data_IF_478719649069
#
_entry.id   IF_478719649069
#
_cell.length_a   1.000
_cell.length_b   1.000
_cell.length_c   1.000
_cell.angle_alpha   90.00
_cell.angle_beta   90.00
_cell.angle_gamma   90.00
#
_symmetry.space_group_name_H-M   'P 1'
#
loop_
_entity.id
_entity.type
_entity.pdbx_description
1 polymer ?
#
# COMPACT_ATOMS: atom_id res chain seq x y z
N UNK A 1 -14.93 -9.53 0.06
CA UNK A 1 -14.78 -10.33 0.32
C UNK A 1 -14.35 -10.12 2.00
N UNK A 2 -14.18 -10.81 3.05
CA UNK A 2 -13.84 -10.51 4.50
C UNK A 2 -12.38 -9.90 4.44
N UNK A 3 -11.66 -8.79 4.62
CA UNK A 3 -10.40 -8.81 4.96
C UNK A 3 -10.04 -9.82 6.00
N UNK A 4 -8.23 -9.89 5.99
CA UNK A 4 -7.73 -11.09 6.96
C UNK A 4 -6.37 -10.35 7.06
N UNK A 5 -5.98 -10.82 8.17
CA UNK A 5 -3.85 -10.78 7.89
C UNK A 5 -3.38 -11.50 7.69
N UNK A 6 -1.94 -11.35 7.15
CA UNK A 6 -1.54 -12.69 6.77
C UNK A 6 -0.67 -13.31 8.16
N UNK A 7 -0.22 -12.39 9.22
CA UNK A 7 -0.05 -12.60 10.50
C UNK A 7 -0.80 -12.51 11.61
N UNK A 8 0.01 -12.72 13.00
CA UNK A 8 -0.67 -11.89 14.12
C UNK A 8 -0.93 -11.25 14.74
N UNK A 9 -1.65 -10.41 14.72
CA UNK A 9 -1.55 -9.02 15.64
C UNK A 9 -1.57 -9.18 16.66
N UNK A 10 -0.41 -8.56 17.19
CA UNK A 10 -0.74 -8.20 19.15
C UNK A 10 -1.61 -7.16 19.82
N UNK A 11 -2.42 -6.31 19.03
CA UNK A 11 -3.31 -5.75 19.09
C UNK A 11 -5.14 -6.22 18.75
N UNK A 12 -5.89 -5.64 19.10
CA UNK A 12 -7.45 -6.03 18.49
C UNK A 12 -7.33 -5.21 16.92
N UNK A 13 -7.98 -5.68 16.09
CA UNK A 13 -7.77 -4.54 14.23
C UNK A 13 -9.46 -4.79 14.32
N UNK A 14 -9.94 -4.05 14.12
CA UNK A 14 -12.06 -3.92 14.52
C UNK A 14 -12.50 -3.31 13.19
N UNK A 15 -13.03 -3.76 12.13
CA UNK A 15 -13.64 -3.70 11.52
C UNK A 15 -15.38 -3.79 10.97
N UNK A 16 -15.76 -2.33 10.34
CA UNK A 16 -17.17 -2.74 9.94
C UNK A 16 -17.46 -3.26 8.95
N UNK A 17 -18.79 -3.34 8.15
CA UNK A 17 -19.39 -4.21 7.59
C UNK A 17 -18.57 -3.26 6.25
N UNK A 18 -18.18 -3.76 4.68
CA UNK A 18 -17.80 -3.13 3.31
C UNK A 18 -19.08 -2.40 3.19
N UNK A 19 -18.95 -1.18 2.28
CA UNK A 19 -17.13 -0.67 2.01
C UNK A 19 -16.19 -0.30 3.38
N UNK A 20 -15.05 -0.15 2.94
CA UNK A 20 -14.46 0.43 3.59
C UNK A 20 -13.66 0.97 3.32
N UNK A 21 -13.40 1.47 1.79
CA UNK A 21 -12.53 2.08 1.16
C UNK A 21 -13.63 2.58 -0.58
N UNK A 22 -12.73 3.77 -1.10
CA UNK A 22 -13.79 4.13 -3.00
C UNK A 22 -14.44 5.47 -2.77
N UNK A 23 -14.82 5.87 -3.45
CA UNK A 23 -16.03 6.87 -3.76
C UNK A 23 -17.08 7.17 -2.94
N UNK A 24 -17.21 7.98 -2.24
CA UNK A 24 -18.31 8.33 -1.81
C UNK A 24 -18.00 7.68 0.00
N UNK A 25 -17.16 7.06 0.13
CA UNK A 25 -16.82 6.33 1.54
C UNK A 25 -16.20 7.23 2.49
N UNK A 26 -16.74 7.14 3.74
CA UNK A 26 -15.97 7.93 4.50
C UNK A 26 -15.34 6.98 5.77
N UNK A 27 -14.12 7.15 5.77
CA UNK A 27 -13.66 6.14 6.31
C UNK A 27 -13.34 6.76 7.39
N UNK A 28 -13.56 6.10 8.85
CA UNK A 28 -12.74 6.57 9.83
C UNK A 28 -11.73 5.49 10.54
N UNK A 29 -10.62 6.27 10.61
CA UNK A 29 -9.77 5.33 11.47
C UNK A 29 -9.49 5.86 13.00
N UNK A 30 -9.69 4.65 13.97
CA UNK A 30 -9.02 5.07 15.35
C UNK A 30 -7.96 4.41 15.68
N UNK A 31 -7.44 4.52 16.22
CA UNK A 31 -5.75 4.02 17.08
C UNK A 31 -6.06 4.47 18.75
N UNK A 32 -5.84 3.57 18.91
CA UNK A 32 -6.41 3.39 20.66
C UNK A 32 -4.91 3.17 21.46
N UNK A 33 -3.99 3.38 22.15
CA UNK A 33 -2.84 3.27 22.51
C UNK A 33 -3.31 2.65 24.05
N UNK A 34 -1.93 1.53 24.68
CA UNK A 34 -1.76 1.05 25.98
C UNK A 34 -2.02 1.98 26.82
N UNK A 35 -1.05 3.39 26.43
CA UNK A 35 -1.16 4.40 27.22
C UNK A 35 0.12 4.80 27.99
N UNK A 36 0.96 4.26 27.70
CA UNK A 36 2.49 4.17 28.17
C UNK A 36 3.67 5.21 27.42
N UNK A 37 3.07 5.88 26.13
CA UNK A 37 4.17 6.57 25.47
C UNK A 37 3.56 7.65 25.35
N UNK A 38 4.07 8.99 24.97
CA UNK A 38 4.00 10.45 25.40
C UNK A 38 3.10 10.32 23.60
N UNK A 39 1.92 10.86 23.72
CA UNK A 39 1.14 11.07 22.44
C UNK A 39 1.76 11.76 21.48
N UNK A 40 2.89 12.55 21.68
CA UNK A 40 3.70 12.97 20.36
C UNK A 40 4.20 12.15 19.53
N UNK A 41 4.89 10.82 20.29
CA UNK A 41 6.12 9.90 19.56
C UNK A 41 4.90 9.08 18.89
N UNK A 42 3.53 8.70 19.37
CA UNK A 42 2.73 8.04 18.72
C UNK A 42 1.83 8.92 17.76
N UNK A 43 1.79 9.95 17.17
CA UNK A 43 1.14 10.68 16.23
C UNK A 43 2.33 10.54 15.29
N UNK A 44 3.56 10.89 15.53
CA UNK A 44 5.00 10.96 14.57
C UNK A 44 4.45 9.60 13.75
N UNK A 45 4.74 8.35 14.81
CA UNK A 45 4.90 6.96 13.97
C UNK A 45 3.77 6.85 12.87
N UNK A 46 2.37 6.75 13.76
CA UNK A 46 1.21 6.77 13.01
C UNK A 46 0.98 7.56 11.83
N UNK A 47 1.38 8.59 12.18
CA UNK A 47 1.32 10.33 10.33
C UNK A 47 1.79 9.27 9.74
N UNK A 48 3.60 8.41 9.84
CA UNK A 48 4.21 7.97 9.17
C UNK A 48 3.66 6.43 8.22
N UNK A 49 3.10 5.72 9.15
CA UNK A 49 2.68 4.85 8.42
C UNK A 49 1.44 5.19 7.43
N UNK A 50 0.33 6.14 7.93
CA UNK A 50 -0.25 6.72 7.12
C UNK A 50 -0.36 7.62 5.71
N UNK A 51 1.28 8.15 6.19
CA UNK A 51 1.46 8.74 4.93
C UNK A 51 2.06 7.61 3.70
N UNK A 52 2.85 6.31 4.36
CA UNK A 52 2.69 5.10 3.57
C UNK A 52 1.88 4.78 2.52
N UNK A 53 0.63 4.56 3.68
CA UNK A 53 -0.89 3.69 3.23
C UNK A 53 -1.16 4.90 1.74
N UNK A 54 -1.11 6.60 2.31
CA UNK A 54 -2.05 7.07 1.37
C UNK A 54 -1.12 7.37 0.21
N UNK A 55 0.59 7.33 0.25
CA UNK A 55 1.18 6.95 -1.45
C UNK A 55 0.81 5.69 -1.86
N UNK A 56 0.89 5.14 -1.30
CA UNK A 56 0.02 3.63 -1.82
C UNK A 56 -1.24 3.44 -2.87
N UNK A 57 -2.06 4.51 -1.52
CA UNK A 57 -3.22 4.98 -2.50
C UNK A 57 -3.03 5.77 -3.48
N UNK A 58 -2.50 6.67 -3.79
CA UNK A 58 -2.31 7.60 -4.76
C UNK A 58 -1.52 7.00 -5.72
N UNK A 59 -0.20 6.06 -5.81
CA UNK A 59 -0.30 5.12 -7.16
C UNK A 59 -0.68 4.47 -7.51
N UNK A 60 -2.17 4.14 -7.25
CA UNK A 60 -3.03 3.32 -7.15
C UNK A 60 -2.76 1.72 -7.08
N UNK A 61 -2.08 1.49 -6.21
CA UNK A 61 -1.52 0.18 -5.78
C UNK A 61 -2.69 -0.73 -5.45
N UNK A 62 -3.56 -0.56 -4.82
CA UNK A 62 -4.76 -1.14 -4.61
C UNK A 62 -5.78 -0.99 -5.56
N UNK A 63 -5.60 -1.22 -6.47
CA UNK A 63 -5.86 -1.00 -7.40
C UNK A 63 -7.16 -0.48 -8.17
N UNK A 64 -7.61 0.74 -7.59
CA UNK A 64 -8.10 2.08 -8.03
C UNK A 64 -7.45 3.05 -8.38
N UNK A 65 -7.41 3.76 -9.44
CA UNK A 65 -6.58 4.97 -9.93
C UNK A 65 -7.18 5.88 -8.82
N UNK A 66 -6.40 6.79 -7.99
CA UNK A 66 -6.73 7.80 -7.94
C UNK A 66 -6.93 8.86 -8.61
N UNK A 67 -8.13 10.16 -8.03
CA UNK A 67 -8.30 11.32 -8.64
C UNK A 67 -6.87 11.70 -8.59
N UNK A 68 -6.23 13.00 -9.72
CA UNK A 68 -5.59 14.12 -9.75
C UNK A 68 -5.33 14.72 -8.54
N UNK A 69 -6.97 14.87 -7.98
CA UNK A 69 -6.74 16.03 -7.00
C UNK A 69 -6.34 15.58 -5.68
N UNK A 70 -5.96 14.04 -5.87
CA UNK A 70 -6.00 13.48 -4.47
C UNK A 70 -4.75 13.50 -3.46
N UNK A 71 -4.76 14.01 -2.62
CA UNK A 71 -3.81 14.49 -1.56
C UNK A 71 -4.14 13.69 -0.57
N UNK A 72 -3.03 12.41 0.18
CA UNK A 72 -3.11 11.89 0.80
C UNK A 72 -2.48 12.44 2.39
N UNK A 73 -1.47 13.28 1.90
CA UNK A 73 -1.03 14.04 3.41
C UNK A 73 -2.31 15.22 4.31
N UNK A 74 -3.13 15.51 3.48
CA UNK A 74 -4.24 16.57 3.81
C UNK A 74 -4.81 16.31 5.02
N UNK A 75 -5.66 14.98 5.21
CA UNK A 75 -6.38 14.51 5.90
C UNK A 75 -5.39 14.14 7.51
N UNK A 76 -4.60 14.17 7.00
CA UNK A 76 -3.30 13.69 7.96
C UNK A 76 -2.91 14.41 8.90
N UNK A 77 -3.31 15.73 8.60
CA UNK A 77 -2.57 17.16 9.09
C UNK A 77 -3.46 17.48 9.58
N UNK A 78 -5.00 18.07 8.44
CA UNK A 78 -6.04 18.98 9.16
C UNK A 78 -7.21 18.13 9.90
N UNK A 79 -7.20 17.30 9.68
CA UNK A 79 -8.39 16.14 10.39
C UNK A 79 -8.35 15.13 11.58
N UNK A 80 -7.24 15.57 12.06
CA UNK A 80 -6.34 14.97 13.27
C UNK A 80 -7.26 14.93 14.56
N UNK A 81 -7.98 13.86 15.00
CA UNK A 81 -8.84 13.82 16.38
C UNK A 81 -7.87 13.11 17.43
N UNK A 82 -7.52 13.90 18.24
CA UNK A 82 -6.72 13.07 19.45
C UNK A 82 -7.65 13.54 20.93
N UNK A 83 -7.31 12.51 21.51
CA UNK A 83 -7.49 12.37 23.07
C UNK A 83 -6.14 11.68 23.75
N UNK A 84 -6.25 11.72 25.27
CA UNK A 84 -5.21 11.30 25.96
C UNK A 84 -4.82 9.65 25.51
N UNK A 85 -5.29 8.90 24.79
CA UNK A 85 -5.29 7.34 24.63
C UNK A 85 -5.72 6.99 22.96
N UNK A 86 -6.21 7.92 22.45
CA UNK A 86 -6.25 7.90 21.11
C UNK A 86 -6.22 9.00 19.88
N UNK A 87 -6.00 8.65 18.70
CA UNK A 87 -5.56 9.30 17.65
C UNK A 87 -6.52 8.32 15.72
N UNK A 88 -7.24 9.49 15.62
CA UNK A 88 -8.35 9.13 14.52
C UNK A 88 -8.05 10.25 13.68
N UNK A 89 -8.33 9.64 12.66
CA UNK A 89 -8.83 10.47 11.16
C UNK A 89 -9.36 9.97 10.86
N UNK A 90 -10.30 10.50 9.44
CA UNK A 90 -11.52 10.56 8.81
C UNK A 90 -10.37 10.79 7.43
N UNK A 91 -10.65 9.77 6.42
CA UNK A 91 -10.20 9.59 5.45
C UNK A 91 -11.52 9.20 4.23
N UNK A 92 -11.79 10.46 3.30
CA UNK A 92 -13.02 10.56 2.86
C UNK A 92 -12.45 9.96 1.46
N UNK A 93 -12.72 9.08 0.57
CA UNK A 93 -13.14 9.03 -0.91
C UNK A 93 -11.33 8.25 -0.77
N UNK A 94 -10.88 7.79 -0.50
CA UNK A 94 -9.87 7.12 0.04
C UNK A 94 -9.44 5.73 -1.21
N UNK A 95 -8.97 5.89 -2.47
CA UNK A 95 -9.00 5.15 -3.24
C UNK A 95 -8.01 3.43 -2.89
N UNK A 96 -9.12 2.33 -3.08
CA UNK A 96 -8.69 0.90 -3.02
C UNK A 96 -9.93 0.03 -2.47
N UNK A 97 -9.32 -0.53 -2.44
CA UNK A 97 -10.57 -2.09 -2.34
C UNK A 97 -10.45 -2.36 -0.79
N UNK A 98 -11.14 -3.17 -0.47
CA UNK A 98 -11.54 -3.61 1.53
C UNK A 98 -9.92 -4.23 1.93
N UNK A 99 -9.60 -4.99 0.86
CA UNK A 99 -8.44 -5.80 0.70
C UNK A 99 -7.16 -4.93 1.10
N UNK A 100 -7.12 -3.75 1.19
CA UNK A 100 -5.98 -2.40 1.33
C UNK A 100 -6.14 -2.73 3.01
N UNK A 101 -7.17 -3.02 3.69
CA UNK A 101 -7.25 -3.28 5.30
C UNK A 101 -5.79 -4.53 6.24
N UNK A 102 -5.51 -5.13 4.91
CA UNK A 102 -4.56 -6.07 5.31
C UNK A 102 -3.01 -5.52 4.84
N UNK A 103 -2.75 -4.49 4.13
CA UNK A 103 -1.86 -3.41 3.89
C UNK A 103 -1.55 -2.45 5.23
N UNK A 104 -2.91 -1.71 5.40
CA UNK A 104 -2.66 -1.28 6.63
C UNK A 104 -2.50 -1.61 7.81
N UNK A 105 -3.04 -2.95 7.81
CA UNK A 105 -2.41 -3.72 9.16
C UNK A 105 -1.29 -4.07 9.46
N UNK A 106 -0.34 -4.39 8.06
CA UNK A 106 1.13 -4.30 8.06
C UNK A 106 1.98 -3.36 8.04
N UNK A 107 1.69 -2.27 8.14
CA UNK A 107 2.24 -0.93 8.31
C UNK A 107 2.33 -0.80 9.86
N UNK A 108 0.99 -1.11 10.52
CA UNK A 108 1.08 -1.08 12.22
C UNK A 108 1.62 -1.86 12.92
N UNK A 109 2.28 -3.08 11.84
CA UNK A 109 3.35 -4.19 12.78
C UNK A 109 4.81 -3.56 12.79
N UNK A 110 5.01 -2.57 12.19
CA UNK A 110 6.27 -1.75 12.14
C UNK A 110 6.63 -1.99 13.96
N UNK A 111 8.31 -1.74 14.24
CA UNK A 111 8.46 -1.77 15.27
C UNK A 111 7.67 -0.98 16.21
N UNK A 112 8.53 0.33 15.74
CA UNK A 112 7.56 1.44 16.66
C UNK A 112 6.24 1.68 17.15
N UNK A 113 5.25 0.53 16.29
CA UNK A 113 3.90 0.96 16.30
C UNK A 113 3.30 -0.53 17.18
N UNK A 114 3.75 -1.72 16.71
CA UNK A 114 3.31 -2.65 16.81
C UNK A 114 2.99 -2.62 18.98
N UNK A 115 3.68 -2.31 19.35
CA UNK A 115 4.28 -1.88 20.85
C UNK A 115 3.11 -0.86 21.96
N UNK A 116 3.01 0.07 20.71
CA UNK A 116 1.90 0.98 21.48
C UNK A 116 0.40 0.98 21.17
N UNK A 117 0.17 0.00 20.29
CA UNK A 117 -1.69 0.12 19.88
C UNK A 117 -1.84 -1.04 20.97
N UNK A 118 -3.55 -0.94 21.63
CA UNK A 118 -4.21 -1.95 21.99
C UNK A 118 -5.14 -1.92 21.29
N UNK A 119 -5.73 -1.43 20.15
CA UNK A 119 -6.61 -1.48 19.40
C UNK A 119 -6.96 -0.82 18.23
N UNK A 120 -6.98 -1.00 16.93
CA UNK A 120 -7.31 -0.34 15.41
C UNK A 120 -8.65 -0.74 15.33
N UNK A 121 -9.33 0.62 15.18
CA UNK A 121 -11.11 0.29 14.77
C UNK A 121 -11.05 1.40 13.50
N UNK A 122 -11.60 0.52 12.41
CA UNK A 122 -11.88 1.03 10.79
C UNK A 122 -13.33 0.95 10.21
N UNK A 123 -13.98 1.76 10.57
CA UNK A 123 -15.20 2.09 9.90
C UNK A 123 -15.61 3.03 8.94
N UNK A 124 -16.20 2.08 7.57
CA UNK A 124 -16.85 2.85 6.66
C UNK A 124 -18.13 3.80 6.98
N UNK A 125 -18.11 4.80 6.90
CA UNK A 125 -19.59 5.52 7.06
C UNK A 125 -20.20 5.65 8.18
N UNK A 126 -19.45 5.34 9.28
CA UNK A 126 -19.82 5.71 10.90
C UNK A 126 -20.61 4.39 11.13
N UNK A 127 -20.74 3.29 10.20
CA UNK A 127 -20.91 1.34 10.41
C UNK A 127 -20.49 1.51 12.14
N UNK A 128 -21.00 0.52 13.29
CA UNK A 128 -20.25 -0.16 13.94
C UNK A 128 -19.54 -1.19 13.61
N UNK A 129 -18.24 -1.44 14.14
CA UNK A 129 -17.29 -2.01 13.81
C UNK A 129 -17.77 -3.27 14.47
N UNK A 130 -18.14 -4.46 13.64
CA UNK A 130 -18.81 -5.61 14.03
C UNK A 130 -17.97 -6.63 13.55
N UNK A 131 -16.80 -6.84 13.45
CA UNK A 131 -16.02 -7.95 12.71
C UNK A 131 -14.57 -7.49 13.46
N UNK A 132 -13.67 -8.41 13.78
CA UNK A 132 -11.87 -8.43 14.01
C UNK A 132 -11.55 -9.26 13.05
N UNK A 133 -10.19 -8.79 12.26
CA UNK A 133 -9.64 -9.41 11.32
C UNK A 133 -8.74 -10.51 11.27
N UNK A 134 -9.09 -11.58 11.03
CA UNK A 134 -8.86 -13.06 11.26
C UNK A 134 -7.42 -13.00 10.66
N UNK A 135 -6.55 -14.04 11.67
CA UNK A 135 -5.15 -14.15 11.17
C UNK A 135 -5.46 -15.36 9.85
N UNK A 136 -4.99 -15.26 8.73
CA UNK A 136 -5.25 -16.32 7.60
C UNK A 136 -3.83 -16.45 6.85
N UNK A 137 -2.96 -17.23 7.29
CA UNK A 137 -1.79 -16.68 6.83
C UNK A 137 -1.16 -17.72 5.69
N UNK A 138 -2.09 -17.90 4.93
CA UNK A 138 -2.28 -18.66 3.58
C UNK A 138 -3.27 -18.35 2.16
N UNK A 139 -3.94 -17.81 2.93
CA UNK A 139 -5.20 -17.27 1.94
C UNK A 139 -4.88 -16.34 1.13
N UNK A 140 -5.17 -16.73 -0.08
CA UNK A 140 -4.59 -15.95 -1.88
C UNK A 140 -5.67 -14.93 -2.17
N UNK A 141 -5.07 -14.06 -2.35
CA UNK A 141 -6.19 -12.82 -2.53
C UNK A 141 -6.00 -11.90 -1.03
N UNK A 142 -5.47 -11.71 -0.24
CA UNK A 142 -5.17 -11.30 1.40
C UNK A 142 -5.15 -9.71 0.96
N UNK A 143 -4.24 -9.79 -0.15
CA UNK A 143 -3.74 -8.20 -0.46
C UNK A 143 -4.79 -8.01 -1.71
N UNK A 144 -4.30 -6.63 -2.19
CA UNK A 144 -5.43 -6.07 -3.39
C UNK A 144 -5.23 -6.57 -4.61
N UNK A 145 -5.65 -7.49 -5.19
CA UNK A 145 -5.61 -7.75 -6.38
C UNK A 145 -5.41 -7.24 -7.26
N UNK A 146 -4.29 -7.64 -8.39
CA UNK A 146 -4.41 -6.75 -9.57
C UNK A 146 -5.73 -6.47 -10.54
N UNK A 147 -6.06 -5.61 -10.93
CA UNK A 147 -7.09 -5.09 -12.07
C UNK A 147 -6.78 -5.28 -13.26
N UNK A 148 -7.89 -5.66 -13.79
CA UNK A 148 -7.34 -5.94 -14.94
C UNK A 148 -6.71 -5.15 -16.12
N UNK A 149 -5.69 -5.37 -16.76
CA UNK A 149 -4.23 -4.74 -17.44
C UNK A 149 -4.53 -4.75 -19.02
N UNK A 150 -4.40 -3.74 -19.38
CA UNK A 150 -4.79 -3.60 -20.97
C UNK A 150 -3.36 -4.10 -21.42
N UNK A 151 -2.17 -4.58 -21.05
CA UNK A 151 -0.94 -4.79 -21.55
C UNK A 151 -0.49 -6.27 -20.13
N UNK A 152 0.20 -7.13 -21.22
CA UNK A 152 1.19 -7.89 -20.60
C UNK A 152 1.85 -7.46 -19.45
N UNK A 153 1.62 -8.01 -18.61
CA UNK A 153 2.55 -7.95 -17.07
C UNK A 153 3.26 -9.49 -16.68
N UNK A 154 4.51 -8.89 -16.42
CA UNK A 154 5.37 -10.09 -16.03
C UNK A 154 6.37 -9.24 -15.43
N UNK A 155 6.82 -9.93 -14.29
CA UNK A 155 8.06 -9.95 -13.15
C UNK A 155 8.91 -11.17 -13.12
N UNK A 156 9.97 -10.72 -13.84
CA UNK A 156 11.11 -11.81 -13.57
C UNK A 156 11.60 -12.22 -12.25
N UNK A 157 11.26 -13.25 -11.26
CA UNK A 157 11.92 -13.43 -10.18
C UNK A 157 12.71 -14.71 -10.45
N UNK A 158 14.16 -14.48 -10.17
CA UNK A 158 15.04 -14.78 -10.20
C UNK A 158 15.18 -15.58 -8.53
N UNK A 159 14.55 -16.78 -8.03
CA UNK A 159 14.23 -17.44 -6.66
C UNK A 159 15.45 -17.15 -5.49
N UNK A 160 16.42 -15.85 -5.88
CA UNK A 160 17.62 -15.33 -4.98
C UNK A 160 17.36 -14.15 -4.41
N UNK A 161 15.82 -14.01 -4.00
CA UNK A 161 15.52 -12.64 -3.46
C UNK A 161 15.51 -11.24 -4.50
N UNK A 162 16.15 -11.27 -5.83
CA UNK A 162 16.04 -10.24 -6.78
C UNK A 162 14.78 -11.02 -7.53
N UNK A 163 14.50 -9.51 -7.72
CA UNK A 163 12.69 -9.14 -8.96
C UNK A 163 13.06 -8.04 -9.66
N UNK A 164 12.88 -8.55 -10.87
CA UNK A 164 12.97 -7.22 -11.96
C UNK A 164 12.20 -6.91 -12.53
N UNK A 165 11.98 -5.79 -12.40
CA UNK A 165 10.55 -5.10 -13.84
C UNK A 165 10.87 -4.94 -15.16
N UNK A 166 10.35 -5.47 -15.93
CA UNK A 166 10.55 -4.70 -17.39
C UNK A 166 9.35 -3.88 -17.81
N UNK A 167 9.09 -3.35 -18.08
CA UNK A 167 8.64 -1.99 -19.00
C UNK A 167 8.59 -1.60 -20.31
N UNK A 168 7.78 -1.88 -21.34
CA UNK A 168 8.52 -1.81 -22.63
C UNK A 168 6.67 -0.42 -23.23
N UNK A 169 6.99 0.21 -23.75
CA UNK A 169 6.19 1.30 -23.66
C UNK A 169 6.03 1.34 -25.78
N UNK A 170 4.99 1.70 -25.62
CA UNK A 170 4.38 1.63 -27.27
C UNK A 170 5.52 2.98 -28.55
N UNK A 171 6.15 3.79 -27.73
CA UNK A 171 6.77 4.39 -28.01
C UNK A 171 7.70 5.20 -27.25
N UNK A 172 9.29 5.70 -27.63
CA UNK A 172 10.50 6.36 -26.55
C UNK A 172 9.23 7.83 -25.60
N UNK A 173 9.50 7.62 -24.24
CA UNK A 173 8.46 8.21 -23.46
C UNK A 173 9.40 9.90 -23.19
N UNK A 174 8.57 10.94 -23.24
CA UNK A 174 9.06 12.07 -23.12
C UNK A 174 10.16 12.12 -21.52
N UNK A 175 10.89 13.25 -21.73
CA UNK A 175 11.36 13.68 -20.32
C UNK A 175 10.72 13.57 -19.04
N UNK A 176 9.73 14.46 -19.44
CA UNK A 176 8.54 14.75 -18.55
C UNK A 176 7.59 13.28 -17.95
N UNK A 177 7.97 12.40 -18.64
CA UNK A 177 7.06 11.09 -18.32
C UNK A 177 7.84 10.58 -17.80
N UNK A 178 9.15 10.08 -18.17
CA UNK A 178 10.19 9.01 -17.25
C UNK A 178 10.48 9.89 -16.12
N UNK A 179 10.18 11.23 -15.86
CA UNK A 179 10.62 11.88 -14.51
C UNK A 179 9.29 11.14 -13.42
N UNK A 180 8.19 11.66 -14.07
CA UNK A 180 7.00 11.21 -13.65
C UNK A 180 6.89 9.25 -13.61
N UNK A 181 7.21 9.09 -14.07
CA UNK A 181 7.51 7.79 -14.25
C UNK A 181 8.63 6.82 -12.52
N UNK A 182 9.39 7.47 -13.00
CA UNK A 182 10.69 7.12 -12.27
C UNK A 182 9.96 7.54 -10.28
N UNK A 183 9.60 8.44 -10.68
CA UNK A 183 9.41 9.10 -8.99
C UNK A 183 7.94 8.18 -8.87
N UNK A 184 6.73 7.85 -9.45
CA UNK A 184 5.70 6.97 -8.85
C UNK A 184 6.56 5.74 -8.54
N UNK A 185 7.14 4.95 -9.35
CA UNK A 185 7.91 3.39 -9.10
C UNK A 185 8.53 3.51 -7.52
N UNK A 186 9.45 4.76 -7.36
CA UNK A 186 10.38 5.09 -6.69
C UNK A 186 9.93 5.53 -4.85
N UNK A 187 8.54 5.75 -5.73
CA UNK A 187 7.25 6.61 -4.15
C UNK A 187 6.82 4.69 -3.92
N UNK A 188 6.16 4.57 -4.85
CA UNK A 188 6.11 3.06 -4.67
C UNK A 188 6.68 2.45 -3.76
N UNK A 189 7.99 2.01 -3.80
CA UNK A 189 8.98 1.36 -3.21
C UNK A 189 9.43 1.49 -2.18
N UNK A 190 9.19 3.04 -1.63
CA UNK A 190 9.49 3.58 -0.67
C UNK A 190 8.35 3.15 0.21
N UNK A 191 7.45 3.15 0.06
CA UNK A 191 6.30 2.94 0.57
C UNK A 191 5.84 1.39 1.02
N UNK A 192 5.81 0.44 0.35
CA UNK A 192 5.75 -0.68 0.15
C UNK A 192 6.53 -1.87 0.82
N UNK A 193 8.01 -1.03 1.11
CA UNK A 193 9.09 -1.72 1.74
C UNK A 193 9.16 -0.91 3.20
N UNK A 194 7.99 0.10 3.25
CA UNK A 194 8.32 -0.03 5.00
C UNK A 194 6.93 -0.67 5.84
N UNK A 195 6.93 -2.13 5.52
CA UNK A 195 6.41 -3.42 5.71
C UNK A 195 4.85 -3.43 5.32
N UNK A 196 4.23 -2.88 4.11
CA UNK A 196 3.16 -2.70 3.71
C UNK A 196 2.65 -4.07 3.27
N UNK A 197 3.50 -5.60 3.11
CA UNK A 197 3.09 -6.11 2.48
C UNK A 197 3.83 -7.85 3.51
N UNK A 198 3.32 -8.04 4.70
CA UNK A 198 4.06 -8.53 5.65
C UNK A 198 3.98 -9.90 5.00
N UNK A 199 4.33 -10.92 5.95
CA UNK A 199 4.30 -12.83 5.27
C UNK A 199 4.31 -13.34 6.65
N UNK A 200 3.63 -14.37 6.94
CA UNK A 200 4.09 -15.54 8.11
C UNK A 200 4.74 -16.22 7.31
N UNK A 201 6.25 -16.46 8.95
CA UNK A 201 6.12 -15.97 10.12
C UNK A 201 7.12 -15.07 9.94
N UNK A 202 7.89 -14.43 8.99
CA UNK A 202 8.39 -13.87 8.91
C UNK A 202 7.87 -12.15 10.30
N UNK A 203 8.65 -11.58 10.85
CA UNK A 203 8.16 -10.22 11.69
C UNK A 203 8.22 -9.51 10.12
N UNK A 204 7.24 -8.67 10.49
CA UNK A 204 7.11 -7.57 9.70
C UNK A 204 7.85 -6.68 9.23
N UNK A 205 9.02 -6.37 10.24
CA UNK A 205 9.86 -5.88 10.05
C UNK A 205 10.91 -5.97 9.24
N UNK A 206 10.99 -7.32 9.28
CA UNK A 206 12.13 -7.99 8.28
C UNK A 206 11.54 -8.14 6.98
N UNK A 207 10.41 -7.50 6.49
CA UNK A 207 9.31 -7.95 5.58
C UNK A 207 9.77 -6.53 4.88
N UNK A 208 10.30 -6.55 3.42
CA UNK A 208 10.43 -5.26 2.66
C UNK A 208 11.20 -5.74 1.60
N UNK A 209 12.07 -5.02 1.12
CA UNK A 209 12.85 -5.41 -0.37
C UNK A 209 13.43 -3.67 -0.54
N UNK A 210 14.77 -3.55 -0.82
CA UNK A 210 15.79 -2.63 -1.22
C UNK A 210 15.35 -2.47 -3.21
N UNK A 211 15.80 -1.37 -3.31
CA UNK A 211 15.98 -0.35 -4.37
C UNK A 211 17.54 -0.94 -4.56
N UNK A 212 17.99 -1.79 -5.19
CA UNK A 212 19.25 -1.55 -5.52
C UNK A 212 20.25 -0.67 -6.22
N UNK A 213 19.45 -0.13 -7.39
CA UNK A 213 20.19 0.94 -8.49
C UNK A 213 18.87 2.02 -9.29
N UNK A 214 19.39 3.15 -9.22
CA UNK A 214 18.44 4.22 -10.45
C UNK A 214 17.95 2.91 -11.56
N UNK A 215 16.54 3.42 -11.57
CA UNK A 215 15.48 3.10 -13.22
C UNK A 215 16.33 3.18 -13.98
N UNK A 216 16.74 2.01 -14.64
CA UNK A 216 17.60 2.29 -15.89
C UNK A 216 16.46 1.99 -17.16
N UNK A 217 16.77 3.21 -17.97
CA UNK A 217 16.44 3.47 -19.18
C UNK A 217 16.75 3.21 -20.01
N UNK A 218 15.85 2.44 -21.26
CA UNK A 218 16.28 1.99 -22.28
C UNK A 218 15.68 2.47 -23.51
N UNK A 219 16.33 3.37 -24.23
CA UNK A 219 14.90 3.91 -25.02
C UNK A 219 13.59 3.79 -24.95
N UNK A 220 13.12 2.97 -25.05
CA UNK A 220 11.34 2.75 -25.32
C UNK A 220 10.97 1.48 -23.64
N UNK A 221 12.15 1.43 -23.05
CA UNK A 221 11.90 0.37 -21.84
C UNK A 221 12.80 1.17 -20.59
N UNK A 222 12.01 0.34 -19.44
CA UNK A 222 12.39 0.69 -18.45
C UNK A 222 13.27 -1.05 -17.49
N UNK A 223 13.82 -0.80 -16.92
CA UNK A 223 14.24 -2.05 -15.95
C UNK A 223 14.19 -1.44 -14.82
N UNK A 224 13.67 -2.04 -13.22
CA UNK A 224 13.45 -1.53 -12.38
C UNK A 224 13.61 -2.32 -11.53
N UNK A 225 14.94 -3.12 -11.19
CA UNK A 225 15.22 -3.81 -9.89
C UNK A 225 15.37 -3.42 -8.35
N UNK A 226 14.36 -4.67 -7.87
CA UNK A 226 14.35 -5.07 -6.40
C UNK A 226 15.28 -5.75 -5.59
N UNK A 227 16.01 -5.98 -4.83
CA UNK A 227 16.61 -7.35 -4.14
C UNK A 227 16.20 -7.26 -2.84
N UNK A 228 16.65 -8.68 -2.12
CA UNK A 228 16.17 -8.68 -0.46
C UNK A 228 15.05 -8.85 -0.40
N UNK A 229 14.35 -9.02 -1.45
CA UNK A 229 12.44 -8.94 -1.72
C UNK A 229 12.08 -10.06 -0.24
N UNK A 230 11.20 -9.52 0.82
CA UNK A 230 10.62 -10.20 1.77
C UNK A 230 9.63 -9.47 1.83
N UNK A 231 8.35 -10.32 0.76
CA UNK A 231 7.52 -9.21 1.12
C UNK A 231 6.36 -10.59 0.53
N UNK A 232 5.09 -10.27 0.68
CA UNK A 232 3.81 -11.27 0.03
C UNK A 232 4.33 -11.19 -0.96
N UNK A 233 3.82 -12.16 -2.32
CA UNK A 233 4.21 -12.51 -3.70
C UNK A 233 3.15 -11.30 -4.26
N UNK A 234 1.61 -10.86 -3.55
CA UNK A 234 0.57 -10.11 -4.04
C UNK A 234 1.23 -8.84 -3.94
N UNK A 235 2.24 -8.42 -3.43
CA UNK A 235 3.22 -6.98 -3.67
C UNK A 235 3.42 -6.78 -4.94
N UNK A 236 3.89 -7.71 -5.44
CA UNK A 236 3.63 -7.96 -7.17
C UNK A 236 2.30 -7.33 -7.66
N UNK A 237 1.12 -7.51 -7.16
CA UNK A 237 0.06 -7.23 -7.74
C UNK A 237 -0.10 -6.09 -7.81
N UNK A 238 0.10 -5.35 -6.18
CA UNK A 238 0.61 -4.03 -6.16
C UNK A 238 1.23 -3.10 -6.91
N UNK A 239 2.52 -3.98 -7.71
CA UNK A 239 3.29 -3.02 -8.49
C UNK A 239 2.50 -3.34 -10.09
N UNK A 240 1.93 -4.47 -10.24
CA UNK A 240 1.29 -4.36 -11.29
C UNK A 240 0.01 -3.17 -11.19
N UNK A 241 -0.66 -2.90 -10.60
CA UNK A 241 -1.39 -1.96 -10.75
C UNK A 241 -0.55 -0.49 -10.55
N UNK A 242 0.26 -0.33 -10.18
CA UNK A 242 0.82 0.81 -10.34
C UNK A 242 1.49 0.76 -11.93
N UNK A 243 2.07 0.22 -12.85
CA UNK A 243 2.19 0.45 -13.81
C UNK A 243 0.66 0.14 -14.79
N UNK A 244 -0.48 -0.30 -14.45
CA UNK A 244 -1.79 0.24 -14.68
C UNK A 244 -1.67 2.10 -14.81
N UNK A 245 -2.08 2.43 -13.66
CA UNK A 245 -1.42 3.72 -13.31
C UNK A 245 -0.25 4.61 -14.11
N UNK A 246 0.45 4.02 -14.55
CA UNK A 246 1.66 4.53 -15.36
C UNK A 246 1.23 4.46 -17.07
N UNK A 247 0.72 3.59 -17.31
CA UNK A 247 -0.35 3.18 -18.74
C UNK A 247 -0.95 4.27 -18.91
N UNK A 248 -2.09 4.71 -17.65
CA UNK A 248 -3.35 5.54 -17.67
C UNK A 248 -3.10 7.25 -18.10
N UNK A 249 -1.71 7.72 -16.80
CA UNK A 249 -1.68 8.66 -16.55
C UNK A 249 -0.13 9.30 -17.04
N UNK A 250 0.86 8.46 -17.27
CA UNK A 250 2.07 9.25 -18.33
C UNK A 250 2.28 8.72 -19.49
N UNK A 251 2.15 7.27 -19.99
CA UNK A 251 2.51 6.70 -21.33
C UNK A 251 2.47 5.55 -21.42
N UNK A 252 2.05 5.41 -22.51
CA UNK A 252 1.52 3.72 -23.06
C UNK A 252 2.11 2.42 -23.09
N UNK A 253 2.14 1.81 -22.55
CA UNK A 253 3.34 0.30 -22.27
C UNK A 253 2.74 -0.67 -23.48
N UNK A 254 3.48 -1.12 -24.04
CA UNK A 254 2.67 -1.94 -25.13
C UNK A 254 2.59 -3.05 -25.36
N UNK A 255 1.45 -3.34 -25.37
CA UNK A 255 0.57 -4.28 -25.76
C UNK A 255 1.65 -5.67 -26.42
N UNK A 256 1.35 -7.39 -25.33
CA UNK A 256 2.46 -8.73 -26.09
C UNK A 256 1.77 -8.94 -27.82
N UNK A 257 0.81 -7.93 -28.46
CA UNK A 257 0.11 -8.25 -29.59
C UNK A 257 0.93 -7.84 -30.81
N UNK A 258 1.89 -6.60 -30.61
CA UNK A 258 2.95 -6.04 -31.56
C UNK A 258 4.39 -6.95 -31.66
N UNK A 259 4.69 -8.05 -31.85
CA UNK A 259 5.93 -8.76 -32.40
C UNK A 259 5.56 -8.85 -33.28
#
# INVERSE_FOLDING_TARGET
MNPAAAYSLPFAFRISASPLWGDGVSTRLKLVFNGSEPMQTAREVFTTKMMHFGVLCAMGAFGTVASEEFNPIAPLIQDVEEDERSLAWTLKDWPGTDEAVSVLASLFMGDDGKTLLSSVELSGNDQPCIATLEQQPRKSGQYPATRALPFPWHIEWTGDDEMTLHVAFEEKPKREAREGITETLTMWAAAASAGGYGIDSLEPLKCGFVVDEEIDWQNDGLSFRLSHFRAHPDALDGLGNVCGLIHERFWKIQDAHVA
#
